data_IF_892012591997
#
_entry.id   IF_892012591997
#
_cell.length_a   1.000
_cell.length_b   1.000
_cell.length_c   1.000
_cell.angle_alpha   90.00
_cell.angle_beta   90.00
_cell.angle_gamma   90.00
#
_symmetry.space_group_name_H-M   'P 1'
#
loop_
_entity.id
_entity.type
_entity.pdbx_description
1 polymer ?
#
# COMPACT_ATOMS: atom_id res chain seq x y z
N UNK A 1 19.16 33.17 7.64
CA UNK A 1 18.76 32.37 7.93
C UNK A 1 18.21 31.44 7.02
N UNK A 2 18.39 29.97 7.61
CA UNK A 2 17.82 29.15 6.93
C UNK A 2 16.61 29.26 6.55
N UNK A 3 16.15 28.93 5.24
CA UNK A 3 14.60 29.26 4.67
C UNK A 3 13.74 27.82 5.62
N UNK A 4 12.84 27.96 6.10
CA UNK A 4 11.93 26.73 5.93
C UNK A 4 11.50 25.83 4.90
N UNK A 5 11.84 25.09 4.62
CA UNK A 5 11.75 23.66 3.69
C UNK A 5 10.21 23.91 3.51
N UNK A 6 9.83 24.76 1.83
CA UNK A 6 8.16 24.43 1.94
C UNK A 6 7.82 22.99 1.65
N UNK A 7 6.84 22.97 1.79
CA UNK A 7 6.31 21.55 1.84
C UNK A 7 6.18 21.10 0.68
N UNK A 8 6.60 20.06 0.47
CA UNK A 8 6.53 19.49 -0.53
C UNK A 8 4.87 18.81 -1.10
N UNK A 9 4.16 19.63 -1.73
CA UNK A 9 3.21 19.36 -2.18
C UNK A 9 2.42 18.43 -1.32
N UNK A 10 0.76 17.39 -1.63
CA UNK A 10 0.78 16.49 -1.22
C UNK A 10 0.63 15.41 -1.30
N UNK A 11 0.66 15.07 -0.45
CA UNK A 11 1.25 13.39 -0.33
C UNK A 11 0.69 12.17 -1.05
N UNK A 12 1.64 10.26 -1.94
CA UNK A 12 0.76 9.88 -2.57
C UNK A 12 0.62 8.23 -1.60
N UNK A 13 -0.09 7.92 -1.38
CA UNK A 13 0.42 7.13 -0.46
C UNK A 13 0.35 5.62 -1.01
N UNK A 14 -0.62 5.59 -2.42
CA UNK A 14 -0.49 4.11 -2.03
C UNK A 14 -0.89 4.48 -3.48
N UNK A 15 -0.66 2.76 -4.58
CA UNK A 15 -1.43 3.00 -5.79
C UNK A 15 -2.82 3.74 -6.15
N UNK A 16 -2.59 4.39 -6.81
CA UNK A 16 -3.98 5.25 -7.09
C UNK A 16 -4.52 6.72 -6.04
N UNK A 17 -3.32 6.83 -5.15
CA UNK A 17 -3.23 7.79 -4.61
C UNK A 17 -3.61 7.97 -2.65
N UNK A 18 -5.09 7.07 -2.70
CA UNK A 18 -5.77 6.94 -1.31
C UNK A 18 -6.41 5.62 -1.47
N UNK A 19 -6.83 4.67 -0.75
CA UNK A 19 -7.64 4.22 -0.64
C UNK A 19 -9.23 3.86 -1.43
N UNK A 20 -9.59 4.82 -2.17
CA UNK A 20 -10.60 5.00 -3.02
C UNK A 20 -10.05 4.80 -4.29
N UNK A 21 -9.04 4.56 -4.53
CA UNK A 21 -8.05 4.89 -5.66
C UNK A 21 -8.46 5.52 -7.06
N UNK A 22 -8.97 6.82 -6.60
CA UNK A 22 -9.19 7.61 -8.07
C UNK A 22 -8.24 8.37 -8.65
N UNK A 23 -6.96 8.00 -8.97
CA UNK A 23 -5.79 8.06 -9.76
C UNK A 23 -5.70 9.28 -10.27
N UNK A 24 -5.99 10.30 -9.31
CA UNK A 24 -6.55 12.24 -9.17
C UNK A 24 -5.43 13.06 -8.59
N UNK A 25 -3.94 13.55 -9.45
CA UNK A 25 -3.70 14.33 -8.17
C UNK A 25 -4.53 15.80 -7.83
N UNK A 26 -3.88 16.14 -7.08
CA UNK A 26 -5.13 17.14 -6.34
C UNK A 26 -4.29 18.24 -7.03
N UNK A 27 -3.17 18.79 -7.49
CA UNK A 27 -2.63 19.41 -7.70
C UNK A 27 -2.49 19.09 -9.23
N UNK A 28 -3.13 20.31 -10.45
CA UNK A 28 -2.49 20.57 -11.65
C UNK A 28 -1.29 19.59 -11.92
N UNK A 29 -1.04 19.08 -13.18
CA UNK A 29 0.33 18.82 -13.09
C UNK A 29 0.62 20.53 -14.31
N UNK A 30 2.03 20.11 -14.46
CA UNK A 30 3.13 21.51 -14.51
C UNK A 30 2.17 21.82 -16.08
N UNK A 31 2.04 23.14 -16.23
CA UNK A 31 0.86 23.29 -17.58
C UNK A 31 2.00 23.60 -18.84
N UNK A 32 3.46 23.94 -18.25
CA UNK A 32 4.52 24.37 -18.99
C UNK A 32 5.27 22.96 -18.40
N UNK A 33 6.21 22.29 -19.30
CA UNK A 33 7.37 20.85 -19.16
C UNK A 33 8.42 21.35 -19.33
N UNK A 34 8.64 22.94 -19.34
CA UNK A 34 9.67 23.73 -19.18
C UNK A 34 9.84 23.98 -18.16
N UNK A 35 9.03 24.52 -17.08
CA UNK A 35 8.93 24.54 -16.09
C UNK A 35 9.46 23.50 -15.17
N UNK A 36 9.43 22.37 -15.57
CA UNK A 36 10.19 21.19 -14.75
C UNK A 36 11.16 21.39 -14.77
N UNK A 37 12.26 21.08 -13.26
CA UNK A 37 13.69 21.34 -13.19
C UNK A 37 14.26 19.85 -13.90
N UNK A 38 15.41 20.12 -14.06
CA UNK A 38 15.60 18.87 -14.89
C UNK A 38 15.67 17.53 -13.92
N UNK A 39 15.33 16.29 -14.69
CA UNK A 39 14.89 14.98 -13.45
C UNK A 39 15.97 14.50 -13.68
N UNK A 40 15.97 14.09 -12.28
CA UNK A 40 16.81 13.12 -11.87
C UNK A 40 16.55 11.43 -12.02
N UNK A 41 17.70 10.61 -12.95
CA UNK A 41 17.46 8.94 -12.69
C UNK A 41 17.87 8.44 -10.66
N UNK A 42 17.09 7.79 -10.94
CA UNK A 42 18.05 6.54 -9.71
C UNK A 42 17.76 5.25 -10.47
N UNK A 43 19.31 4.94 -9.85
CA UNK A 43 19.17 2.88 -10.09
C UNK A 43 18.65 2.04 -9.04
N UNK A 44 17.94 1.44 -8.91
CA UNK A 44 17.62 0.30 -8.21
C UNK A 44 18.67 -0.51 -8.62
N UNK A 45 18.47 -1.68 -7.47
CA UNK A 45 19.53 -2.67 -7.44
C UNK A 45 19.11 -3.67 -8.24
N UNK A 46 17.60 -4.25 -8.71
CA UNK A 46 17.08 -4.85 -8.90
C UNK A 46 16.01 -4.12 -10.21
N UNK A 47 15.04 -4.93 -10.63
CA UNK A 47 14.03 -4.24 -11.52
C UNK A 47 12.86 -3.86 -10.62
N UNK A 48 11.80 -2.89 -11.32
CA UNK A 48 11.15 -2.89 -10.29
C UNK A 48 9.93 -2.35 -11.68
N UNK A 49 9.11 -3.44 -10.75
CA UNK A 49 7.23 -3.80 -11.26
C UNK A 49 5.96 -3.02 -10.97
N UNK A 50 6.24 -2.30 -9.10
CA UNK A 50 5.38 -1.48 -8.82
C UNK A 50 5.22 0.21 -8.61
N UNK A 51 4.33 0.51 -8.53
CA UNK A 51 4.32 1.94 -8.26
C UNK A 51 4.86 2.90 -7.39
N UNK A 52 5.34 4.15 -7.36
CA UNK A 52 6.27 4.56 -5.92
C UNK A 52 4.89 4.97 -4.88
N UNK A 53 5.46 4.86 -3.58
CA UNK A 53 5.10 5.61 -2.36
C UNK A 53 5.29 7.43 -2.52
N UNK A 54 5.13 8.01 -2.11
CA UNK A 54 5.14 9.73 -1.48
C UNK A 54 4.87 9.86 -0.23
N UNK A 55 6.09 10.34 0.71
CA UNK A 55 5.23 11.15 1.66
C UNK A 55 5.29 12.76 1.97
N UNK A 56 5.28 12.90 2.70
CA UNK A 56 5.32 14.85 2.90
C UNK A 56 6.29 15.59 2.94
N UNK A 57 7.28 14.85 3.03
CA UNK A 57 9.05 15.39 2.61
C UNK A 57 9.26 15.36 1.28
N UNK A 58 8.11 14.30 0.80
CA UNK A 58 8.72 13.85 -0.86
C UNK A 58 9.98 12.65 -1.02
N UNK A 59 9.79 11.91 0.00
CA UNK A 59 10.54 10.84 -0.34
C UNK A 59 9.79 10.06 -1.21
N UNK A 60 10.53 9.56 -1.73
CA UNK A 60 9.84 8.06 -2.48
C UNK A 60 10.02 6.48 -2.03
N UNK A 61 9.00 5.76 -1.97
CA UNK A 61 9.20 4.42 -1.47
C UNK A 61 8.78 3.48 -2.68
N UNK A 62 10.06 2.84 -3.05
CA UNK A 62 10.33 1.88 -4.17
C UNK A 62 10.51 0.50 -3.69
N UNK A 63 9.43 -0.56 -4.12
CA UNK A 63 9.94 -1.67 -3.66
C UNK A 63 10.62 -2.33 -5.89
N UNK A 64 11.24 -3.76 -4.79
CA UNK A 64 11.88 -4.41 -6.65
C UNK A 64 11.82 -5.67 -6.55
N UNK A 65 12.06 -6.44 -6.97
CA UNK A 65 11.88 -8.05 -7.61
C UNK A 65 12.57 -8.32 -6.76
N UNK A 66 14.15 -8.19 -6.23
CA UNK A 66 15.04 -8.47 -5.08
C UNK A 66 14.34 -8.39 -3.92
N UNK A 67 13.06 -7.69 -3.45
CA UNK A 67 12.62 -7.95 -2.29
C UNK A 67 13.11 -6.74 -1.51
N UNK A 68 13.85 -5.56 -2.46
CA UNK A 68 14.49 -4.71 -1.66
C UNK A 68 13.78 -3.31 -1.45
N UNK A 69 13.34 -2.66 -0.82
CA UNK A 69 12.92 -1.39 -0.30
C UNK A 69 13.89 -0.12 -0.64
N UNK A 70 13.49 0.53 -1.57
CA UNK A 70 14.26 1.97 -1.19
C UNK A 70 13.60 3.32 -0.78
N UNK A 71 14.05 3.86 -0.24
CA UNK A 71 13.87 5.12 -0.20
C UNK A 71 14.89 6.15 -0.78
N UNK A 72 14.05 6.90 -2.05
CA UNK A 72 14.72 8.35 -2.56
C UNK A 72 14.49 9.47 -2.36
N UNK A 73 15.21 10.20 -2.17
CA UNK A 73 15.03 11.60 -1.88
C UNK A 73 14.87 12.53 -2.52
N UNK A 74 13.70 13.75 -2.67
CA UNK A 74 13.33 14.68 -4.29
C UNK A 74 14.27 15.27 -4.74
N UNK A 75 15.61 14.91 -4.74
CA UNK A 75 17.17 15.25 -5.07
C UNK A 75 17.51 14.11 -5.70
N UNK A 76 17.06 12.98 -5.67
CA UNK A 76 17.12 11.81 -6.52
C UNK A 76 18.48 10.86 -6.05
N UNK A 77 18.82 11.25 -4.34
CA UNK A 77 19.88 10.21 -3.97
C UNK A 77 18.96 8.97 -3.12
N UNK A 78 19.61 7.78 -2.86
CA UNK A 78 18.16 7.55 -2.84
C UNK A 78 19.31 6.30 -2.44
N UNK A 79 18.53 5.10 -1.16
CA UNK A 79 19.71 4.02 -0.80
C UNK A 79 18.49 2.83 -0.64
N UNK A 80 18.53 2.12 -0.33
CA UNK A 80 18.30 0.61 -0.04
C UNK A 80 17.96 0.80 1.64
N UNK A 81 16.94 0.56 2.19
CA UNK A 81 16.41 0.92 3.75
C UNK A 81 15.84 -0.50 4.49
N UNK A 82 15.53 -1.66 3.53
CA UNK A 82 15.07 -2.67 4.39
C UNK A 82 15.01 -4.02 3.07
N UNK A 83 15.50 -5.10 3.60
CA UNK A 83 15.27 -6.71 2.67
C UNK A 83 14.29 -7.64 3.34
N UNK A 84 12.95 -7.20 2.60
CA UNK A 84 12.53 -8.12 2.71
C UNK A 84 12.28 -9.92 2.79
N UNK A 85 13.52 -10.73 1.98
CA UNK A 85 13.94 -11.96 1.87
C UNK A 85 13.35 -12.49 0.60
N UNK A 86 12.39 -11.87 -0.19
CA UNK A 86 11.73 -12.33 -1.03
C UNK A 86 11.09 -11.44 -2.00
N UNK A 87 11.47 -11.49 -3.37
CA UNK A 87 10.35 -10.72 -4.10
C UNK A 87 9.20 -10.42 -3.88
N UNK A 88 9.38 -8.67 -4.05
CA UNK A 88 8.10 -7.73 -3.87
C UNK A 88 8.02 -6.93 -5.31
N UNK A 89 7.07 -7.67 -5.74
CA UNK A 89 5.98 -7.13 -6.85
C UNK A 89 4.93 -6.26 -6.74
N UNK A 90 5.10 -5.83 -5.74
CA UNK A 90 3.70 -5.27 -5.67
C UNK A 90 4.09 -3.94 -5.09
N UNK A 91 3.05 -2.40 -5.42
CA UNK A 91 3.44 -1.26 -4.96
C UNK A 91 3.12 -1.41 -3.09
N UNK A 92 4.32 -0.20 -2.72
CA UNK A 92 3.95 -0.30 -1.32
C UNK A 92 2.84 0.28 -0.59
N UNK A 93 2.29 0.23 0.05
CA UNK A 93 1.49 1.42 0.88
C UNK A 93 1.56 2.67 2.09
N UNK A 94 2.15 3.37 2.06
CA UNK A 94 2.22 4.47 2.97
C UNK A 94 1.41 4.87 4.00
N UNK A 95 1.48 4.52 5.31
CA UNK A 95 0.53 5.87 6.37
C UNK A 95 1.62 6.26 6.82
N UNK A 96 0.80 7.68 6.48
CA UNK A 96 1.62 8.92 6.83
C UNK A 96 2.32 8.90 7.97
N UNK A 97 3.30 9.08 8.81
CA UNK A 97 3.24 9.79 10.25
C UNK A 97 2.59 10.88 10.06
N UNK A 98 2.28 11.62 11.90
CA UNK A 98 2.09 12.81 12.24
C UNK A 98 2.55 13.99 11.44
N UNK A 99 2.03 14.78 10.26
CA UNK A 99 2.40 16.15 10.24
C UNK A 99 3.07 17.02 11.57
N UNK A 100 3.42 16.31 12.94
CA UNK A 100 3.71 17.40 13.73
C UNK A 100 2.94 18.37 14.35
N UNK A 101 1.61 18.38 13.60
CA UNK A 101 0.04 19.69 14.18
C UNK A 101 -0.25 19.26 15.04
N UNK A 102 -0.50 17.47 15.54
CA UNK A 102 -1.35 18.00 16.39
C UNK A 102 -0.87 17.70 17.68
N UNK A 103 -1.07 18.45 18.77
CA UNK A 103 -0.91 18.28 19.75
C UNK A 103 0.69 18.40 20.52
N UNK A 104 1.17 19.70 20.93
CA UNK A 104 2.56 20.14 21.15
C UNK A 104 3.48 19.13 21.98
N UNK A 105 4.18 18.63 20.73
CA UNK A 105 5.47 17.57 21.32
C UNK A 105 5.75 16.39 20.61
N UNK A 106 4.43 15.84 19.75
CA UNK A 106 5.37 15.03 18.76
C UNK A 106 5.94 15.47 17.66
N UNK A 107 7.42 14.95 17.45
CA UNK A 107 8.09 15.14 16.15
C UNK A 107 7.21 14.80 15.07
N UNK A 108 7.19 15.12 13.72
CA UNK A 108 6.78 14.57 12.87
C UNK A 108 6.93 12.94 12.61
N UNK A 109 6.34 12.24 12.57
CA UNK A 109 6.46 10.69 12.85
C UNK A 109 6.53 10.49 11.22
N UNK A 110 7.35 9.69 11.35
CA UNK A 110 8.10 9.09 10.45
C UNK A 110 7.04 7.91 10.08
N UNK A 111 6.88 7.80 8.73
CA UNK A 111 5.48 6.89 7.91
C UNK A 111 5.63 5.61 8.14
N UNK A 112 4.73 4.35 8.30
CA UNK A 112 5.10 3.30 8.27
C UNK A 112 4.80 2.58 6.62
N UNK A 113 5.60 1.83 6.34
CA UNK A 113 5.54 1.19 4.80
C UNK A 113 4.97 -0.16 4.72
N UNK A 114 4.09 -0.52 4.10
CA UNK A 114 3.02 -2.04 4.07
C UNK A 114 3.61 -2.26 2.80
N UNK A 115 4.38 -3.40 2.71
CA UNK A 115 4.47 -4.41 1.46
C UNK A 115 4.50 -5.94 1.42
N UNK A 116 3.79 -6.62 0.67
CA UNK A 116 3.49 -8.01 0.48
C UNK A 116 4.56 -8.54 -0.51
N UNK A 117 5.12 -10.00 0.15
CA UNK A 117 6.13 -10.67 -0.99
C UNK A 117 5.79 -11.91 -1.31
N UNK A 118 6.66 -12.46 -2.59
CA UNK A 118 6.21 -14.11 -2.78
C UNK A 118 6.34 -15.15 -2.11
N UNK A 119 7.05 -14.64 -0.78
CA UNK A 119 6.71 -15.73 0.14
C UNK A 119 5.71 -15.85 1.31
N UNK A 120 5.01 -15.46 1.02
CA UNK A 120 3.71 -15.10 1.42
C UNK A 120 3.39 -13.99 2.86
N UNK A 121 4.38 -13.62 2.83
CA UNK A 121 4.59 -12.34 4.32
C UNK A 121 4.10 -10.80 3.78
N UNK A 122 3.59 -10.30 4.66
CA UNK A 122 3.51 -9.08 4.91
C UNK A 122 4.35 -8.26 5.81
N UNK A 123 5.01 -7.18 5.44
CA UNK A 123 5.45 -7.01 6.19
C UNK A 123 5.62 -5.03 6.45
N UNK A 124 5.74 -4.56 7.66
CA UNK A 124 5.06 -3.46 8.26
C UNK A 124 6.72 -2.49 8.68
N UNK A 125 7.40 -1.89 7.85
CA UNK A 125 8.78 -0.77 7.90
C UNK A 125 8.33 0.62 8.15
N UNK A 126 9.02 1.25 8.90
CA UNK A 126 9.56 2.35 9.40
C UNK A 126 9.82 3.19 8.40
N UNK A 127 9.08 4.33 7.93
CA UNK A 127 10.16 4.80 6.66
C UNK A 127 11.58 5.58 6.66
N UNK A 128 12.02 4.94 7.84
CA UNK A 128 13.68 4.60 7.75
C UNK A 128 14.32 3.35 7.96
N UNK A 129 13.64 2.59 7.32
CA UNK A 129 14.24 1.26 7.19
C UNK A 129 13.93 0.39 8.47
N UNK A 130 13.43 1.03 9.48
CA UNK A 130 12.84 -0.59 10.80
C UNK A 130 11.78 -1.32 10.69
N UNK A 131 12.32 -2.64 10.72
CA UNK A 131 11.34 -3.55 10.76
C UNK A 131 10.05 -3.38 11.91
N UNK A 132 8.76 -2.94 11.48
CA UNK A 132 8.13 -3.04 12.88
C UNK A 132 7.45 -4.73 12.98
N UNK A 133 6.72 -5.29 11.90
CA UNK A 133 6.38 -6.34 12.36
C UNK A 133 6.66 -7.19 10.51
N UNK A 134 6.52 -8.42 10.67
CA UNK A 134 6.10 -9.08 9.48
C UNK A 134 5.02 -10.37 9.94
N UNK A 135 4.30 -10.60 8.96
CA UNK A 135 3.10 -11.84 9.52
C UNK A 135 2.91 -12.37 7.72
N UNK A 136 2.71 -13.52 8.58
CA UNK A 136 1.89 -14.34 6.79
C UNK A 136 0.44 -14.89 7.63
N UNK A 137 -0.27 -14.01 6.80
CA UNK A 137 -1.62 -14.06 7.25
C UNK A 137 -2.10 -15.07 6.98
N UNK A 138 -1.88 -15.96 5.80
CA UNK A 138 -2.68 -17.60 5.08
C UNK A 138 -1.77 -18.70 5.95
N UNK A 139 -0.86 -18.21 6.22
CA UNK A 139 -0.32 -20.26 7.03
C UNK A 139 -0.80 -20.31 8.45
N UNK A 140 -1.09 -21.68 8.38
CA UNK A 140 -1.65 -22.10 9.80
C UNK A 140 -0.24 -23.71 9.98
N UNK A 141 1.09 -23.43 10.10
CA UNK A 141 1.88 -24.39 10.46
C UNK A 141 2.49 -25.18 9.50
N UNK A 142 1.93 -25.35 8.27
CA UNK A 142 2.57 -26.08 7.38
C UNK A 142 3.01 -25.05 6.08
N UNK A 143 4.62 -24.76 6.69
CA UNK A 143 5.49 -24.59 5.85
C UNK A 143 5.96 -24.09 4.67
N UNK A 144 4.57 -23.30 3.63
CA UNK A 144 4.97 -22.93 2.65
C UNK A 144 3.91 -21.41 2.35
N UNK A 145 4.45 -20.36 2.71
CA UNK A 145 3.17 -19.38 2.48
C UNK A 145 3.23 -18.88 0.54
N UNK A 146 2.44 -18.68 0.53
CA UNK A 146 1.71 -18.50 -0.84
C UNK A 146 1.80 -17.04 -1.14
N UNK A 147 2.36 -16.23 -2.03
CA UNK A 147 2.52 -15.14 -2.64
C UNK A 147 1.18 -13.81 -2.23
N UNK A 148 1.57 -12.87 -1.81
CA UNK A 148 1.02 -12.14 -1.65
C UNK A 148 1.08 -10.85 -3.08
N UNK A 149 0.02 -10.80 -4.01
CA UNK A 149 0.51 -10.12 -5.14
C UNK A 149 -0.65 -9.76 -5.72
N UNK A 150 -1.14 -8.88 -4.54
CA UNK A 150 -2.16 -7.57 -4.50
C UNK A 150 -1.47 -6.17 -4.09
N UNK A 151 -1.91 -4.77 -4.64
CA UNK A 151 -1.08 -4.33 -3.73
C UNK A 151 -1.61 -4.11 -2.32
N UNK A 152 -1.28 -3.62 -1.08
CA UNK A 152 -2.40 -3.43 0.44
C UNK A 152 -2.71 -2.78 0.23
N UNK A 153 -4.00 -2.52 0.82
CA UNK A 153 -4.71 -1.06 0.64
C UNK A 153 -5.07 -0.87 2.50
N UNK A 154 -4.20 -0.10 2.73
CA UNK A 154 -4.23 0.28 4.32
C UNK A 154 -4.92 1.34 4.53
N UNK A 155 -6.42 1.26 5.83
CA UNK A 155 -6.84 2.14 6.66
C UNK A 155 -6.70 2.08 7.21
N UNK A 156 -6.64 3.83 8.40
CA UNK A 156 -6.82 4.42 9.46
C UNK A 156 -7.37 4.84 9.89
N UNK A 157 -8.91 4.11 10.86
CA UNK A 157 -9.85 4.68 10.96
C UNK A 157 -9.55 6.14 12.37
N UNK A 158 -9.94 7.13 12.09
CA UNK A 158 -10.33 8.11 12.38
C UNK A 158 -9.83 8.31 14.31
N UNK A 159 -8.67 8.64 14.46
CA UNK A 159 -8.38 8.23 15.90
C UNK A 159 -7.67 7.26 16.40
N UNK A 160 -7.50 6.77 15.61
CA UNK A 160 -6.95 5.10 15.40
C UNK A 160 -5.50 5.66 15.07
N UNK A 161 -4.46 5.09 16.40
CA UNK A 161 -2.88 4.82 15.97
C UNK A 161 -2.46 3.51 15.74
N UNK A 162 -3.70 2.23 14.86
CA UNK A 162 -3.33 1.46 14.13
C UNK A 162 -4.78 0.84 13.29
N UNK A 163 -3.14 0.54 11.88
CA UNK A 163 -4.04 0.45 10.73
C UNK A 163 -5.11 -1.13 10.91
N UNK A 164 -5.82 -1.09 9.58
CA UNK A 164 -6.08 -2.45 9.47
C UNK A 164 -5.61 -2.45 7.41
N UNK A 165 -4.87 -3.72 7.21
CA UNK A 165 -4.45 -3.68 5.77
C UNK A 165 -5.39 -5.31 5.25
N UNK A 166 -5.35 -5.10 3.85
CA UNK A 166 -6.67 -6.03 3.02
C UNK A 166 -5.14 -6.11 2.12
N UNK A 167 -5.39 -7.39 1.88
CA UNK A 167 -4.24 -8.11 0.86
C UNK A 167 -4.70 -9.41 0.31
N UNK A 168 -4.50 -9.41 -0.91
CA UNK A 168 -4.69 -10.39 -1.95
C UNK A 168 -3.97 -11.52 -2.08
N UNK A 169 -4.11 -12.66 -2.12
CA UNK A 169 -3.05 -13.76 -2.69
C UNK A 169 -3.17 -14.60 -3.84
N UNK A 170 -1.78 -15.11 -4.21
CA UNK A 170 -2.34 -16.01 -5.63
C UNK A 170 -3.08 -16.69 -5.36
N UNK A 171 -3.27 -17.69 -4.34
CA UNK A 171 -4.74 -18.71 -3.59
C UNK A 171 -5.69 -18.24 -4.17
N UNK A 172 -6.41 -17.18 -4.00
CA UNK A 172 -7.68 -16.44 -4.51
C UNK A 172 -7.99 -15.98 -2.97
N UNK A 173 -7.11 -16.14 -2.05
CA UNK A 173 -7.92 -15.31 -0.88
C UNK A 173 -7.39 -13.79 -0.81
N UNK A 174 -8.90 -12.81 -0.12
CA UNK A 174 -8.09 -11.83 0.69
C UNK A 174 -8.07 -12.25 1.54
N UNK A 175 -6.85 -11.15 2.44
CA UNK A 175 -7.08 -11.23 4.22
C UNK A 175 -7.08 -9.90 4.49
N UNK A 176 -7.87 -9.81 5.70
CA UNK A 176 -7.85 -8.56 6.27
C UNK A 176 -6.77 -8.75 7.76
N UNK A 177 -6.29 -7.66 7.69
CA UNK A 177 -4.81 -7.58 8.63
C UNK A 177 -5.41 -6.67 9.49
N UNK A 178 -5.15 -6.23 10.98
CA UNK A 178 -5.16 -5.62 11.68
C UNK A 178 -3.96 -5.65 13.11
N UNK A 179 -3.14 -4.26 12.94
CA UNK A 179 -2.34 -4.00 14.01
C UNK A 179 -2.87 -4.35 15.22
N UNK A 180 -2.23 -5.22 16.09
CA UNK A 180 -2.72 -5.00 17.68
C UNK A 180 -1.52 -4.65 18.29
N UNK A 181 -0.43 -4.40 17.95
CA UNK A 181 0.79 -2.98 18.45
C UNK A 181 1.44 -2.42 17.64
N UNK A 182 2.26 -2.09 17.68
CA UNK A 182 3.28 -1.17 16.83
C UNK A 182 3.99 -2.07 16.35
N UNK A 183 4.15 -3.70 16.93
CA UNK A 183 5.31 -4.20 16.75
C UNK A 183 4.53 -5.57 16.21
N UNK A 184 3.13 -5.67 15.86
CA UNK A 184 2.34 -6.92 16.14
C UNK A 184 1.12 -6.31 15.20
N UNK A 185 0.71 -7.72 14.31
CA UNK A 185 -0.39 -7.62 13.40
C UNK A 185 -0.72 -9.16 13.88
N UNK A 186 -2.20 -9.51 13.39
CA UNK A 186 -3.12 -10.16 13.47
C UNK A 186 -4.20 -10.39 12.02
N UNK A 187 -4.21 -11.13 11.62
CA UNK A 187 -5.22 -11.46 10.79
C UNK A 187 -6.49 -11.76 11.12
N UNK A 188 -7.56 -10.60 11.12
CA UNK A 188 -8.73 -10.38 11.37
C UNK A 188 -9.71 -11.28 10.57
N UNK A 189 -9.64 -11.64 9.26
CA UNK A 189 -10.54 -12.60 8.80
C UNK A 189 -10.27 -12.29 7.22
N UNK A 190 -10.48 -13.47 6.58
CA UNK A 190 -9.50 -14.12 5.37
C UNK A 190 -10.96 -14.57 4.01
N UNK A 191 -11.10 -14.18 2.94
CA UNK A 191 -12.75 -14.25 2.24
C UNK A 191 -11.74 -14.96 1.07
N UNK A 192 -12.16 -16.30 0.87
CA UNK A 192 -11.36 -16.89 -0.55
C UNK A 192 -12.93 -16.86 -1.87
N UNK A 193 -12.17 -16.61 -2.65
CA UNK A 193 -12.48 -17.01 -4.42
C UNK A 193 -11.82 -17.80 -5.21
N UNK A 194 -12.94 -18.48 -6.08
CA UNK A 194 -12.03 -19.77 -6.84
C UNK A 194 -10.90 -19.24 -7.94
N UNK A 195 -10.54 -17.89 -7.62
CA UNK A 195 -9.07 -17.73 -8.80
C UNK A 195 -8.10 -16.79 -8.17
N UNK A 196 -6.98 -16.50 -8.65
CA UNK A 196 -5.76 -16.25 -7.86
C UNK A 196 -6.56 -14.52 -8.09
N UNK A 197 -5.94 -13.94 -6.60
CA UNK A 197 -6.36 -12.13 -6.53
C UNK A 197 -4.87 -11.77 -6.90
N UNK A 198 -4.41 -11.12 -7.92
CA UNK A 198 -3.65 -10.12 -7.93
C UNK A 198 -3.95 -9.16 -7.98
N UNK A 199 -4.96 -8.52 -8.53
CA UNK A 199 -5.71 -7.31 -8.66
C UNK A 199 -6.16 -6.47 -7.09
N UNK A 200 -5.82 -5.23 -7.07
CA UNK A 200 -5.74 -4.42 -5.50
C UNK A 200 -7.26 -4.58 -5.13
N UNK A 201 -7.68 -4.72 -3.96
CA UNK A 201 -8.75 -4.23 -3.30
C UNK A 201 -8.92 -3.09 -3.58
N UNK A 202 -10.57 -2.46 -3.22
CA UNK A 202 -10.67 -0.79 -3.10
C UNK A 202 -11.34 -0.76 -1.64
N UNK A 203 -11.23 0.36 -1.08
CA UNK A 203 -12.01 0.80 0.17
C UNK A 203 -12.94 2.13 -0.31
N UNK A 204 -13.87 2.03 0.21
CA UNK A 204 -14.95 2.98 0.29
C UNK A 204 -14.74 3.90 0.65
N UNK A 205 -14.87 5.23 1.04
CA UNK A 205 -14.56 6.08 1.17
C UNK A 205 -14.76 6.28 2.92
N UNK A 206 -15.84 5.67 3.07
CA UNK A 206 -16.16 5.32 4.57
C UNK A 206 -15.69 4.49 5.57
N UNK A 207 -14.93 4.00 4.53
CA UNK A 207 -14.30 2.71 5.45
C UNK A 207 -14.70 1.65 5.41
N UNK A 208 -15.90 1.68 5.05
CA UNK A 208 -16.64 0.26 5.46
C UNK A 208 -16.68 -0.89 4.50
N UNK A 209 -16.80 -0.47 3.16
CA UNK A 209 -16.84 -2.00 2.22
C UNK A 209 -15.09 -2.04 1.22
N UNK A 210 -14.93 -3.09 1.52
CA UNK A 210 -14.09 -3.84 0.51
C UNK A 210 -14.45 -4.13 -0.79
N UNK A 211 -13.88 -3.84 -1.96
CA UNK A 211 -14.57 -3.88 -3.08
C UNK A 211 -13.36 -4.35 -3.60
N UNK A 212 -13.07 -6.30 -4.66
CA UNK A 212 -12.26 -6.55 -5.05
C UNK A 212 -13.14 -7.41 -6.44
N UNK A 213 -12.55 -7.03 -7.42
CA UNK A 213 -12.93 -7.57 -8.86
C UNK A 213 -11.63 -8.78 -9.38
N UNK A 214 -12.50 -10.02 -9.65
CA UNK A 214 -11.98 -11.18 -9.91
C UNK A 214 -11.48 -11.37 -11.05
N UNK A 215 -10.71 -12.45 -11.81
CA UNK A 215 -10.39 -12.94 -12.86
C UNK A 215 -11.37 -13.44 -14.12
N UNK A 216 -12.47 -14.16 -12.90
CA UNK A 216 -13.72 -14.89 -13.53
C UNK A 216 -14.61 -13.71 -14.17
N UNK A 217 -14.47 -12.29 -14.26
CA UNK A 217 -15.25 -11.51 -14.26
C UNK A 217 -16.40 -11.31 -13.17
N UNK A 218 -16.38 -10.93 -11.77
CA UNK A 218 -16.79 -10.83 -10.98
C UNK A 218 -16.49 -9.61 -9.90
N UNK A 219 -17.14 -8.58 -9.64
CA UNK A 219 -17.02 -8.07 -8.46
C UNK A 219 -18.05 -8.24 -7.49
N UNK A 220 -16.96 -8.57 -6.21
CA UNK A 220 -17.43 -8.41 -4.84
C UNK A 220 -16.99 -7.91 -3.89
N UNK A 221 -18.13 -7.44 -2.82
CA UNK A 221 -18.41 -6.61 -2.12
C UNK A 221 -18.32 -6.86 -0.37
N UNK A 222 -17.28 -6.63 0.27
CA UNK A 222 -17.25 -7.43 1.61
C UNK A 222 -17.39 -5.95 2.56
N UNK A 223 -18.27 -6.76 3.81
CA UNK A 223 -17.35 -5.50 4.90
C UNK A 223 -16.28 -5.79 5.32
N UNK A 224 -16.22 -4.67 5.30
CA UNK A 224 -14.24 -4.36 5.60
C UNK A 224 -14.15 -4.64 7.25
N UNK A 225 -15.36 -4.70 8.15
CA UNK A 225 -14.78 -5.68 9.38
C UNK A 225 -14.96 -6.98 9.56
N UNK A 226 -15.67 -7.28 9.18
CA UNK A 226 -16.11 -9.05 9.21
C UNK A 226 -16.05 -9.51 8.10
N UNK A 227 -15.34 -9.39 6.84
CA UNK A 227 -14.83 -9.93 5.80
C UNK A 227 -16.57 -10.26 4.89
N UNK A 228 -17.69 -10.48 5.18
CA UNK A 228 -18.61 -10.99 5.42
C UNK A 228 -19.09 -10.26 3.82
N UNK A 229 -20.29 -10.85 2.89
CA UNK A 229 -20.54 -11.10 1.63
C UNK A 229 -21.92 -9.69 1.91
N UNK A 230 -21.45 -8.40 1.32
CA UNK A 230 -22.78 -7.48 1.94
C UNK A 230 -23.74 -7.99 0.25
N UNK A 231 -23.45 -7.92 -0.14
CA UNK A 231 -24.38 -8.65 -1.33
C UNK A 231 -23.84 -9.52 -2.38
N UNK A 232 -24.31 -10.25 -3.45
CA UNK A 232 -24.02 -10.90 -4.26
C UNK A 232 -23.33 -10.89 -5.08
N UNK A 233 -21.71 -11.37 -5.29
CA UNK A 233 -21.17 -10.96 -6.36
C UNK A 233 -21.98 -10.89 -7.85
N UNK A 234 -21.42 -9.62 -8.60
CA UNK A 234 -22.18 -8.76 -9.15
C UNK A 234 -21.03 -9.28 -11.04
N UNK A 235 -21.69 -10.33 -11.59
CA UNK A 235 -20.78 -10.37 -12.58
C UNK A 235 -21.03 -9.08 -14.05
N UNK A 236 -19.40 -8.83 -13.99
CA UNK A 236 -19.12 -7.66 -14.87
C UNK A 236 -18.97 -8.58 -16.35
N UNK A 237 -20.30 -7.75 -17.34
CA UNK A 237 -20.44 -8.03 -18.71
C UNK A 237 -19.68 -6.95 -18.90
N UNK A 238 -18.45 -7.67 -19.59
CA UNK A 238 -16.89 -6.55 -20.65
C UNK A 238 -15.92 -7.60 -20.21
N UNK A 239 -15.34 -7.32 -21.25
CA UNK A 239 -13.54 -7.81 -21.29
C UNK A 239 -12.79 -7.04 -20.44
N UNK A 240 -12.90 -6.11 -19.36
CA UNK A 240 -11.85 -5.40 -18.89
C UNK A 240 -11.82 -5.80 -17.20
N UNK A 241 -10.47 -6.63 -17.10
CA UNK A 241 -9.79 -6.70 -15.87
C UNK A 241 -8.68 -5.68 -15.66
N UNK A 242 -9.37 -4.32 -15.28
CA UNK A 242 -8.88 -3.51 -13.97
C UNK A 242 -9.51 -2.74 -12.69
N UNK A 243 -8.20 -2.90 -12.01
CA UNK A 243 -8.72 -2.25 -10.88
C UNK A 243 -9.81 -1.05 -10.66
N UNK A 244 -10.54 -1.60 -9.94
CA UNK A 244 -12.23 -0.74 -9.71
C UNK A 244 -11.75 0.48 -8.89
N UNK A 245 -12.42 1.63 -9.71
CA UNK A 245 -11.98 3.19 -8.91
C UNK A 245 -13.57 3.74 -8.41
N UNK A 246 -13.48 4.34 -7.41
CA UNK A 246 -14.23 4.70 -6.91
C UNK A 246 -14.81 6.62 -7.45
N UNK A 247 -16.19 6.73 -8.01
CA UNK A 247 -15.93 8.21 -8.49
C UNK A 247 -16.93 8.89 -7.07
#
# INVERSE_FOLDING_TARGET
>A
MPMSPKPYGLPWGMRNRDPGAPSLAAVPGPQDPSALGSPWPFKAAAGILAAPAIDYAGHLYVTTEAGLLHRVQPTGEGTEIYDAGSPVRTSPALVLGSSGTGNEGEPPGIGAVYLGDDAGFLHCVQGDGTLLWTLSPGIGQDAQGVPLRSDPVVHRAAGSSRSRIFVGCDDGRLFAVSETTAAAAATDWEYSVLAPLRTSPVLSADGMSVHLATADGFLHTLDALSGQLRHSPVKLSGTQLHTPALD
#
